data_IF_655838445431
#
_entry.id   IF_655838445431
#
_cell.length_a   1.000
_cell.length_b   1.000
_cell.length_c   1.000
_cell.angle_alpha   90.00
_cell.angle_beta   90.00
_cell.angle_gamma   90.00
#
_symmetry.space_group_name_H-M   'P 1'
#
loop_
_entity.id
_entity.type
_entity.pdbx_description
1 polymer ?
#
# COMPACT_ATOMS: atom_id res chain seq x y z
N UNK A 1 -32.22 -24.79 -25.91
CA UNK A 1 -32.06 -24.30 -24.75
C UNK A 1 -33.07 -24.18 -23.56
N UNK A 2 -32.12 -24.75 -22.19
CA UNK A 2 -33.26 -24.98 -21.30
C UNK A 2 -33.52 -23.81 -20.29
N UNK A 3 -34.66 -23.34 -19.63
CA UNK A 3 -35.11 -22.14 -19.88
C UNK A 3 -34.16 -21.48 -18.46
N UNK A 4 -33.33 -22.47 -17.24
CA UNK A 4 -31.93 -21.81 -16.67
C UNK A 4 -31.24 -21.08 -17.44
N UNK A 5 -30.69 -21.72 -19.20
CA UNK A 5 -29.77 -20.97 -19.10
C UNK A 5 -29.89 -19.63 -20.18
N UNK A 6 -31.43 -19.50 -20.57
CA UNK A 6 -32.66 -18.40 -21.25
C UNK A 6 -32.31 -16.95 -19.75
N UNK A 7 -32.48 -17.82 -18.66
CA UNK A 7 -32.40 -16.80 -17.67
C UNK A 7 -31.55 -15.69 -17.11
N UNK A 8 -29.99 -16.95 -17.44
CA UNK A 8 -28.28 -16.75 -17.08
C UNK A 8 -28.24 -15.71 -18.16
N UNK A 9 -28.52 -15.93 -19.32
CA UNK A 9 -28.09 -15.12 -20.48
C UNK A 9 -29.16 -13.72 -20.25
N UNK A 10 -30.06 -13.82 -19.82
CA UNK A 10 -30.62 -12.70 -19.25
C UNK A 10 -29.80 -12.17 -18.60
N UNK A 11 -29.72 -12.12 -16.99
CA UNK A 11 -29.03 -11.79 -15.80
C UNK A 11 -27.62 -10.85 -16.80
N UNK A 12 -26.99 -11.71 -17.53
CA UNK A 12 -25.58 -11.42 -17.98
C UNK A 12 -25.63 -9.99 -18.66
N UNK A 13 -26.41 -9.97 -20.31
CA UNK A 13 -27.37 -8.90 -20.79
C UNK A 13 -27.38 -7.68 -19.89
N UNK A 14 -28.38 -8.57 -18.88
CA UNK A 14 -29.00 -7.27 -18.34
C UNK A 14 -27.53 -6.40 -17.18
N UNK A 15 -26.54 -6.56 -16.44
CA UNK A 15 -25.54 -6.76 -16.19
C UNK A 15 -24.54 -5.60 -17.40
N UNK A 16 -24.53 -5.94 -18.39
CA UNK A 16 -24.11 -5.56 -19.74
C UNK A 16 -25.00 -4.13 -20.07
N UNK A 17 -25.69 -3.93 -19.86
CA UNK A 17 -27.17 -2.82 -19.61
C UNK A 17 -27.91 -2.76 -21.33
N UNK A 18 -27.61 -3.75 -21.33
CA UNK A 18 -28.83 -4.11 -22.81
C UNK A 18 -30.31 -4.00 -22.02
N UNK A 19 -30.72 -3.24 -23.02
CA UNK A 19 -32.25 -2.83 -22.94
C UNK A 19 -33.30 -3.95 -22.81
N UNK A 20 -34.26 -3.73 -22.56
CA UNK A 20 -35.37 -4.74 -22.39
C UNK A 20 -36.01 -5.01 -23.95
N UNK A 21 -35.71 -4.33 -24.67
CA UNK A 21 -35.95 -4.56 -25.76
C UNK A 21 -35.09 -5.17 -26.89
N UNK A 22 -34.08 -5.08 -26.50
CA UNK A 22 -32.57 -6.00 -27.29
C UNK A 22 -32.90 -7.50 -25.96
N UNK A 23 -33.00 -7.43 -25.26
CA UNK A 23 -32.99 -9.17 -24.31
C UNK A 23 -34.37 -9.96 -25.30
N UNK A 24 -35.64 -8.95 -25.15
CA UNK A 24 -36.49 -9.91 -25.57
C UNK A 24 -35.97 -10.01 -27.11
N UNK A 25 -35.65 -9.29 -28.17
CA UNK A 25 -35.72 -9.95 -29.35
C UNK A 25 -34.36 -11.01 -29.18
N UNK A 26 -33.20 -10.60 -28.64
CA UNK A 26 -31.88 -11.89 -28.84
C UNK A 26 -32.75 -13.25 -27.88
N UNK A 27 -33.53 -13.06 -26.60
CA UNK A 27 -33.83 -14.19 -26.18
C UNK A 27 -35.28 -14.86 -26.86
N UNK A 28 -35.85 -14.26 -27.73
CA UNK A 28 -37.60 -14.71 -28.32
C UNK A 28 -37.90 -14.85 -27.15
N UNK A 29 -38.40 -13.76 -25.96
CA UNK A 29 -39.26 -13.47 -25.30
C UNK A 29 -39.86 -12.00 -25.93
N UNK A 30 -41.09 -12.08 -24.89
CA UNK A 30 -41.97 -10.87 -25.16
C UNK A 30 -40.92 -9.62 -24.06
N UNK A 31 -41.66 -8.66 -24.23
CA UNK A 31 -40.69 -7.13 -23.62
C UNK A 31 -41.49 -7.43 -22.05
N UNK A 32 -42.92 -8.00 -21.74
CA UNK A 32 -43.48 -7.96 -20.54
C UNK A 32 -42.47 -8.81 -20.17
N UNK A 33 -42.45 -9.78 -20.69
CA UNK A 33 -41.62 -11.46 -19.55
C UNK A 33 -40.36 -10.75 -19.96
N UNK A 34 -39.56 -9.87 -20.49
CA UNK A 34 -38.29 -8.91 -20.11
C UNK A 34 -38.18 -8.40 -18.87
N UNK A 35 -39.43 -7.64 -18.86
CA UNK A 35 -39.61 -6.63 -17.36
C UNK A 35 -39.75 -7.60 -16.15
N UNK A 36 -40.71 -8.24 -15.98
CA UNK A 36 -41.19 -9.05 -15.80
C UNK A 36 -39.96 -9.90 -14.49
N UNK A 37 -38.77 -10.47 -15.24
CA UNK A 37 -37.92 -11.52 -15.05
C UNK A 37 -36.53 -10.36 -14.85
N UNK A 38 -36.40 -9.17 -15.43
CA UNK A 38 -35.65 -8.10 -14.57
C UNK A 38 -36.02 -7.90 -13.13
N UNK A 39 -37.46 -8.02 -12.47
CA UNK A 39 -38.15 -8.35 -11.11
C UNK A 39 -37.31 -9.11 -10.65
N UNK A 40 -37.62 -10.62 -10.87
CA UNK A 40 -38.02 -11.50 -10.64
C UNK A 40 -36.00 -12.16 -10.53
N UNK A 41 -35.06 -11.77 -11.27
CA UNK A 41 -33.99 -12.31 -11.47
C UNK A 41 -33.16 -11.16 -11.00
N UNK A 42 -33.73 -9.70 -10.22
CA UNK A 42 -32.68 -8.47 -10.12
C UNK A 42 -31.99 -8.67 -8.63
N UNK A 43 -32.04 -9.51 -7.75
CA UNK A 43 -30.69 -10.37 -7.15
C UNK A 43 -30.10 -10.57 -7.43
N UNK A 44 -30.46 -11.55 -9.02
CA UNK A 44 -29.04 -12.24 -9.44
C UNK A 44 -28.26 -10.94 -10.12
N UNK A 45 -28.74 -10.09 -10.80
CA UNK A 45 -27.97 -9.18 -11.84
C UNK A 45 -27.45 -8.11 -10.66
N UNK A 46 -27.62 -7.83 -9.53
CA UNK A 46 -27.12 -6.65 -8.70
C UNK A 46 -25.76 -8.33 -8.02
N UNK A 47 -25.67 -8.87 -7.60
CA UNK A 47 -25.16 -9.79 -7.46
C UNK A 47 -23.58 -10.04 -8.58
N UNK A 48 -23.91 -10.18 -9.50
CA UNK A 48 -23.34 -10.46 -10.89
C UNK A 48 -22.66 -8.98 -11.07
N UNK A 49 -23.54 -7.93 -10.78
CA UNK A 49 -22.61 -6.84 -10.69
C UNK A 49 -21.94 -6.44 -9.57
N UNK A 50 -22.10 -6.62 -8.91
CA UNK A 50 -21.51 -6.53 -7.53
C UNK A 50 -19.90 -7.45 -7.73
N UNK A 51 -20.11 -9.08 -7.92
CA UNK A 51 -18.72 -9.89 -8.36
C UNK A 51 -17.67 -8.70 -9.42
N UNK A 52 -18.34 -8.18 -10.64
CA UNK A 52 -17.90 -8.02 -11.48
C UNK A 52 -17.07 -6.74 -10.94
N UNK A 53 -17.39 -5.56 -10.16
CA UNK A 53 -17.12 -5.11 -9.76
C UNK A 53 -16.04 -5.14 -8.76
N UNK A 54 -15.95 -6.53 -8.26
CA UNK A 54 -14.69 -6.70 -6.73
C UNK A 54 -13.67 -7.36 -7.76
N UNK A 55 -14.21 -8.08 -9.43
CA UNK A 55 -13.21 -8.80 -10.01
C UNK A 55 -12.46 -7.57 -10.63
N UNK A 56 -12.72 -6.56 -11.03
CA UNK A 56 -12.40 -5.19 -11.08
C UNK A 56 -11.18 -4.41 -10.47
N UNK A 57 -12.03 -4.34 -9.42
CA UNK A 57 -11.07 -3.82 -7.97
C UNK A 57 -9.73 -4.40 -7.75
N UNK A 58 -10.27 -5.80 -7.63
CA UNK A 58 -8.62 -6.79 -7.01
C UNK A 58 -7.85 -6.52 -8.29
N UNK A 59 -8.08 -6.69 -9.80
CA UNK A 59 -7.13 -6.19 -10.67
C UNK A 59 -6.30 -4.96 -10.58
N UNK A 60 -7.18 -3.65 -10.08
CA UNK A 60 -6.48 -2.69 -9.83
C UNK A 60 -5.38 -2.82 -8.40
N UNK A 61 -5.72 -3.32 -7.81
CA UNK A 61 -5.01 -3.99 -6.49
C UNK A 61 -3.98 -4.61 -6.94
N UNK A 62 -4.12 -5.75 -7.05
CA UNK A 62 -3.31 -6.73 -8.24
C UNK A 62 -1.86 -5.94 -8.75
N UNK A 63 -1.95 -4.71 -9.50
CA UNK A 63 -1.93 -3.83 -10.37
C UNK A 63 -0.64 -3.03 -9.24
N UNK A 64 -1.33 -2.13 -8.41
CA UNK A 64 -0.82 -1.22 -7.68
C UNK A 64 0.39 -2.08 -6.96
N UNK A 65 -0.13 -3.31 -6.22
CA UNK A 65 0.94 -3.91 -5.54
C UNK A 65 1.91 -4.69 -6.40
N UNK A 66 1.94 -5.07 -7.69
CA UNK A 66 3.16 -5.00 -8.71
C UNK A 66 4.06 -4.21 -8.84
N UNK A 67 3.46 -2.70 -9.18
CA UNK A 67 4.30 -1.72 -9.57
C UNK A 67 4.76 -1.06 -8.07
N UNK A 68 4.34 -1.37 -6.81
CA UNK A 68 5.40 -1.50 -5.62
C UNK A 68 6.32 -2.35 -5.67
N UNK A 69 6.00 -3.49 -5.65
CA UNK A 69 7.00 -4.80 -6.05
C UNK A 69 8.11 -4.14 -6.71
N UNK A 70 7.90 -3.92 -8.41
CA UNK A 70 8.69 -3.41 -9.21
C UNK A 70 9.64 -1.99 -9.07
N UNK A 71 8.95 -1.24 -8.16
CA UNK A 71 10.09 -0.26 -7.43
C UNK A 71 10.63 -0.46 -6.46
N UNK A 72 10.29 -1.12 -5.69
CA UNK A 72 11.44 -2.04 -4.09
C UNK A 72 12.53 -2.40 -4.80
N UNK A 73 12.00 -3.26 -5.54
CA UNK A 73 13.10 -4.31 -6.18
C UNK A 73 14.19 -3.48 -7.03
N UNK A 74 13.73 -2.41 -7.67
CA UNK A 74 14.95 -1.12 -8.38
C UNK A 74 15.76 -0.32 -7.39
N UNK A 75 14.81 -0.49 -6.36
CA UNK A 75 15.15 0.77 -5.39
C UNK A 75 16.41 -0.25 -4.38
N UNK A 76 16.23 -1.66 -3.99
CA UNK A 76 17.15 -2.76 -3.34
C UNK A 76 18.72 -2.91 -4.65
N UNK A 77 18.59 -2.42 -6.21
CA UNK A 77 19.35 -2.34 -6.79
C UNK A 77 20.14 -1.61 -6.97
N UNK A 78 19.67 -0.27 -6.86
CA UNK A 78 20.67 1.12 -6.94
C UNK A 78 21.14 1.10 -5.82
N UNK A 79 20.73 0.65 -4.64
CA UNK A 79 21.01 0.62 -2.74
C UNK A 79 22.60 -0.42 -2.96
N UNK A 80 22.31 -1.49 -3.60
CA UNK A 80 22.96 -2.29 -3.68
C UNK A 80 24.28 -1.88 -4.87
N UNK A 81 23.97 -1.26 -5.38
CA UNK A 81 24.88 -0.57 -6.39
C UNK A 81 25.97 0.76 -5.79
N UNK A 82 24.99 1.38 -4.92
CA UNK A 82 25.86 2.42 -4.19
C UNK A 82 26.32 2.13 -3.19
N UNK A 83 25.61 0.63 -1.71
CA UNK A 83 26.44 0.37 -0.99
C UNK A 83 28.01 -0.54 -1.63
N UNK A 84 28.31 -0.55 -2.90
CA UNK A 84 29.29 -1.41 -3.44
C UNK A 84 30.09 -0.36 -4.35
N UNK A 85 29.60 0.71 -3.94
CA UNK A 85 30.60 2.18 -4.95
C UNK A 85 31.72 2.10 -4.09
N UNK A 86 33.00 1.97 -3.96
CA UNK A 86 33.90 2.67 -2.99
C UNK A 86 33.69 4.23 -3.10
N UNK A 87 33.93 4.68 -1.99
CA UNK A 87 33.48 6.71 -1.57
C UNK A 87 34.94 7.07 -2.87
N UNK A 88 35.66 6.36 -2.90
CA UNK A 88 37.08 6.78 -3.63
C UNK A 88 36.57 7.00 -5.02
N UNK A 89 36.02 6.81 -5.94
CA UNK A 89 35.47 6.80 -6.92
C UNK A 89 34.46 8.76 -6.99
N UNK A 90 33.86 8.48 -6.12
CA UNK A 90 33.08 9.71 -5.98
C UNK A 90 33.92 11.05 -6.16
N UNK A 91 33.32 12.31 -6.86
CA UNK A 91 33.81 13.71 -6.66
C UNK A 91 33.54 14.17 -5.23
N UNK A 92 34.86 15.15 -4.68
CA UNK A 92 34.06 15.73 -3.98
C UNK A 92 32.83 16.43 -3.80
N UNK A 93 32.37 16.96 -4.68
CA UNK A 93 30.97 17.73 -4.77
C UNK A 93 30.35 16.63 -4.36
N UNK A 94 30.20 15.55 -4.91
CA UNK A 94 28.66 14.53 -5.08
C UNK A 94 29.30 14.18 -3.63
N UNK A 95 30.33 13.83 -2.56
CA UNK A 95 30.21 13.43 -1.27
C UNK A 95 29.82 14.82 -0.30
N UNK A 96 30.28 15.79 -0.74
CA UNK A 96 29.43 17.06 0.41
C UNK A 96 27.99 16.90 -0.05
N UNK A 97 27.01 16.84 -0.96
CA UNK A 97 25.91 16.86 -1.36
C UNK A 97 25.25 15.16 -0.36
N UNK A 98 25.87 14.61 -0.50
CA UNK A 98 25.33 12.98 0.41
C UNK A 98 26.03 13.63 1.76
N UNK A 99 26.76 14.11 1.79
CA UNK A 99 27.06 14.40 3.72
C UNK A 99 26.44 15.67 4.03
N UNK A 100 25.69 16.81 3.62
CA UNK A 100 24.76 17.27 4.41
C UNK A 100 22.95 16.24 3.89
N UNK A 101 23.13 15.84 2.79
CA UNK A 101 21.61 14.88 3.36
C UNK A 101 21.81 14.13 4.29
N UNK A 102 22.72 13.67 4.47
CA UNK A 102 22.47 12.65 5.56
C UNK A 102 22.91 13.49 7.37
N UNK A 103 23.47 14.01 7.19
CA UNK A 103 23.43 14.96 8.69
C UNK A 103 21.67 15.77 8.71
N UNK A 104 21.36 15.83 7.18
CA UNK A 104 19.93 16.40 7.68
C UNK A 104 18.83 15.73 8.28
N UNK A 105 18.69 13.99 7.26
CA UNK A 105 18.23 13.32 7.68
C UNK A 105 18.25 12.27 9.55
N UNK A 106 19.69 12.63 9.45
CA UNK A 106 20.27 12.12 10.86
C UNK A 106 19.86 13.28 11.82
N UNK A 107 19.53 14.82 11.55
CA UNK A 107 18.95 16.04 12.29
C UNK A 107 17.48 15.16 12.26
N UNK A 108 17.26 15.23 11.69
CA UNK A 108 15.10 15.04 11.46
C UNK A 108 14.97 13.94 12.68
N UNK A 109 15.46 12.80 12.03
CA UNK A 109 15.83 11.67 12.79
C UNK A 109 15.99 11.66 14.43
N UNK A 110 16.72 12.63 14.76
CA UNK A 110 17.24 12.93 16.12
C UNK A 110 16.67 13.91 16.66
N UNK A 111 15.79 14.73 16.32
CA UNK A 111 14.46 16.06 16.46
C UNK A 111 13.70 15.23 17.25
N UNK A 112 14.08 14.46 18.49
CA UNK A 112 13.37 14.32 19.58
C UNK A 112 11.65 13.46 19.23
N UNK A 113 11.93 12.35 19.54
CA UNK A 113 10.22 12.03 20.14
C UNK A 113 10.46 12.89 21.24
N UNK A 114 8.96 13.25 21.14
CA UNK A 114 8.73 13.91 22.62
C UNK A 114 8.28 12.69 23.92
N UNK A 115 9.38 12.32 24.71
CA UNK A 115 9.00 11.52 25.57
C UNK A 115 8.11 11.95 26.55
N UNK A 116 7.17 11.75 26.90
CA UNK A 116 6.36 11.97 28.18
C UNK A 116 6.33 11.53 28.99
N UNK A 117 7.31 11.64 29.84
CA UNK A 117 7.28 10.88 31.60
C UNK A 117 8.38 12.54 31.87
N UNK A 118 7.50 13.11 33.07
CA UNK A 118 7.95 13.79 33.76
C UNK A 118 9.37 14.06 33.99
N UNK A 119 10.32 14.90 33.86
CA UNK A 119 10.92 15.97 34.29
C UNK A 119 12.55 15.98 33.22
N UNK A 120 12.33 17.50 32.93
CA UNK A 120 13.29 17.83 31.93
C UNK A 120 14.63 18.09 31.92
N UNK A 121 15.44 16.90 31.73
CA UNK A 121 16.86 17.44 31.39
C UNK A 121 17.17 18.08 30.16
N UNK A 122 17.56 18.54 30.02
CA UNK A 122 18.21 19.45 28.87
C UNK A 122 19.76 18.85 28.70
N UNK A 123 20.09 17.95 27.51
CA UNK A 123 20.94 17.20 27.43
C UNK A 123 21.81 17.65 26.22
N UNK A 124 22.39 18.76 26.24
CA UNK A 124 22.99 19.11 24.50
C UNK A 124 23.77 18.22 24.22
N UNK A 125 23.56 17.67 22.73
CA UNK A 125 23.96 16.54 21.97
C UNK A 125 25.56 16.70 21.72
N UNK A 126 25.70 17.97 21.87
CA UNK A 126 27.42 18.08 21.84
C UNK A 126 28.04 18.22 22.87
N UNK A 127 27.76 18.50 24.27
CA UNK A 127 28.65 18.48 25.58
C UNK A 127 29.03 16.76 25.98
N UNK A 128 28.77 16.17 25.63
CA UNK A 128 29.01 14.74 25.65
C UNK A 128 30.36 14.03 24.09
N UNK A 129 30.82 15.27 23.65
CA UNK A 129 31.63 14.84 22.90
C UNK A 129 33.16 14.58 23.57
N UNK A 130 33.17 15.43 24.84
CA UNK A 130 33.80 15.49 25.15
C UNK A 130 34.33 14.44 26.87
N UNK A 131 33.93 13.62 26.70
CA UNK A 131 34.48 12.21 27.76
C UNK A 131 34.02 12.09 29.10
N UNK A 132 33.01 12.69 29.33
CA UNK A 132 32.22 13.21 30.54
C UNK A 132 31.60 12.25 31.23
N UNK A 133 31.85 10.89 31.68
CA UNK A 133 31.06 10.24 32.86
C UNK A 133 29.46 10.58 32.79
N UNK A 134 28.46 9.89 31.58
CA UNK A 134 27.66 10.17 32.31
C UNK A 134 26.66 9.11 33.39
N UNK A 135 25.49 9.87 34.03
CA UNK A 135 24.96 9.64 35.71
C UNK A 135 24.66 8.38 35.74
N UNK A 136 25.03 7.18 34.62
CA UNK A 136 25.01 5.87 35.16
C UNK A 136 26.14 5.07 35.39
N UNK A 137 27.02 5.92 36.66
CA UNK A 137 27.65 4.66 37.55
C UNK A 137 26.21 3.85 38.59
N UNK A 138 25.73 2.54 37.96
CA UNK A 138 25.58 1.66 38.62
C UNK A 138 26.00 1.08 39.62
N UNK A 139 26.32 1.64 40.91
CA UNK A 139 26.56 0.93 41.83
C UNK A 139 25.43 -0.83 42.16
N UNK A 140 26.19 -1.91 41.21
CA UNK A 140 25.62 -2.59 41.95
C UNK A 140 26.52 -4.05 41.83
N UNK A 141 27.30 -3.75 42.87
CA UNK A 141 28.07 -4.90 43.52
C UNK A 141 27.82 -5.63 44.56
N UNK A 142 26.71 -6.51 44.46
CA UNK A 142 26.96 -7.87 45.04
C UNK A 142 27.35 -8.32 46.37
N UNK A 143 25.89 -8.34 46.88
CA UNK A 143 25.69 -9.21 48.23
C UNK A 143 26.65 -10.54 47.63
N UNK A 144 27.76 -11.08 47.71
CA UNK A 144 28.40 -12.56 48.31
C UNK A 144 29.33 -12.19 49.68
N UNK A 145 28.84 -12.21 50.65
CA UNK A 145 29.47 -12.97 51.78
C UNK A 145 28.72 -12.96 53.05
#
# INVERSE_FOLDING_TARGET
>A
MKDSEIKQRFVEMRVDGASFETCANELGISKSKAIQWNKDLQREINNLEFDRCQTVLGTCKLTKQKRVEFLAKNLEKINNALDNKSYEDMSVKELLILQEKFQTEMNELTKSTKYRTGEMMVVDPLENFNGGLGPYETERTLDLE
#
